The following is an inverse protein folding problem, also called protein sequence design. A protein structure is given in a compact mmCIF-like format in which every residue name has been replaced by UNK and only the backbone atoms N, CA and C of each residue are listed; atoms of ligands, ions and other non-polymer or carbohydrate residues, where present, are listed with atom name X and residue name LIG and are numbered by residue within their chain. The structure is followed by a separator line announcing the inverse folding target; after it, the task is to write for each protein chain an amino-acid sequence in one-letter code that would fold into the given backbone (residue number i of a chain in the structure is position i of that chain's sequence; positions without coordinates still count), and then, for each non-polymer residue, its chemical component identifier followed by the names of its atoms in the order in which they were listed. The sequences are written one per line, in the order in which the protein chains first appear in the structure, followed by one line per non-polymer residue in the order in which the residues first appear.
data_IF_149365004333
#
_entry.id   IF_149365004333
#
_cell.length_a   1.000
_cell.length_b   1.000
_cell.length_c   1.000
_cell.angle_alpha   90.00
_cell.angle_beta   90.00
_cell.angle_gamma   90.00
#
_symmetry.space_group_name_H-M   'P 1'
#
loop_
_entity.id
_entity.type
_entity.pdbx_description
1 polymer ?
#
# COMPACT_ATOMS: atom_id res chain seq x y z
N UNK A 1 10.26 -18.81 -12.83
CA UNK A 1 9.03 -17.86 -12.67
C UNK A 1 8.55 -17.48 -11.46
N UNK A 2 9.06 -17.03 -10.74
CA UNK A 2 8.03 -17.02 -9.10
C UNK A 2 6.77 -16.24 -9.49
N UNK A 3 5.81 -17.32 -8.32
CA UNK A 3 4.18 -16.97 -8.38
C UNK A 3 4.72 -15.88 -7.28
N UNK A 4 4.06 -14.72 -7.26
CA UNK A 4 4.53 -13.67 -5.91
C UNK A 4 3.01 -13.62 -5.74
N UNK A 5 1.96 -14.38 -5.88
CA UNK A 5 1.03 -14.71 -5.16
C UNK A 5 1.26 -15.21 -3.76
N UNK A 6 1.96 -16.29 -3.53
CA UNK A 6 2.46 -16.98 -2.66
C UNK A 6 3.77 -16.61 -1.90
N UNK A 7 3.55 -15.00 -1.63
CA UNK A 7 4.26 -14.92 -0.34
C UNK A 7 3.70 -15.40 0.70
N UNK A 8 4.54 -16.47 0.89
CA UNK A 8 4.47 -17.61 2.41
C UNK A 8 4.55 -16.77 3.22
N UNK A 9 4.12 -16.77 4.34
CA UNK A 9 3.67 -16.11 5.62
C UNK A 9 5.26 -15.36 6.63
N UNK A 10 5.64 -14.82 5.94
CA UNK A 10 6.96 -14.05 6.92
C UNK A 10 6.42 -12.79 7.50
N UNK A 11 5.48 -12.50 7.72
CA UNK A 11 4.41 -11.19 7.96
C UNK A 11 3.58 -10.81 9.28
N UNK A 12 3.63 -12.34 10.44
CA UNK A 12 2.70 -11.93 11.04
C UNK A 12 2.84 -10.38 12.02
N UNK A 13 4.10 -10.30 12.07
CA UNK A 13 4.44 -8.98 13.17
C UNK A 13 4.17 -7.55 12.87
N UNK A 14 4.64 -7.40 11.37
CA UNK A 14 4.50 -6.55 10.64
C UNK A 14 2.77 -6.03 10.29
N UNK A 15 2.20 -7.11 10.17
CA UNK A 15 0.56 -7.24 9.63
C UNK A 15 -0.21 -7.09 11.21
N UNK A 16 0.35 -7.07 12.00
CA UNK A 16 -0.57 -7.01 13.10
C UNK A 16 -0.46 -5.15 13.91
N UNK A 17 0.98 -4.75 13.66
CA UNK A 17 1.19 -2.89 13.44
C UNK A 17 0.36 -2.46 12.94
N UNK A 18 -0.19 -3.03 11.18
CA UNK A 18 -0.75 -2.39 10.50
C UNK A 18 -2.41 -2.39 10.63
N UNK A 19 -2.78 -3.66 11.13
CA UNK A 19 -4.19 -3.29 11.93
C UNK A 19 -4.35 -2.10 12.71
N UNK A 20 -3.40 -1.88 13.74
CA UNK A 20 -3.20 -1.18 15.21
C UNK A 20 -3.67 0.52 14.21
N UNK A 21 -2.73 0.53 13.22
CA UNK A 21 -2.55 1.86 12.59
C UNK A 21 -4.16 2.33 12.22
N UNK A 22 -4.78 1.33 11.50
CA UNK A 22 -5.93 1.15 10.74
C UNK A 22 -7.62 1.50 11.70
N UNK A 23 -6.99 0.55 12.62
CA UNK A 23 -8.27 0.71 14.13
C UNK A 23 -8.08 1.87 14.90
N UNK A 24 -6.78 2.52 15.44
CA UNK A 24 -6.76 4.03 15.59
C UNK A 24 -7.19 5.32 14.80
N UNK A 25 -7.41 4.95 13.84
CA UNK A 25 -8.06 6.26 12.44
C UNK A 25 -8.82 5.79 12.25
N UNK A 26 -9.94 5.07 13.49
CA UNK A 26 -10.83 5.03 12.84
C UNK A 26 -11.86 6.29 13.63
N UNK A 27 -13.11 6.66 12.72
CA UNK A 27 -13.57 7.87 13.52
C UNK A 27 -14.87 7.25 14.35
N UNK A 28 -14.81 7.89 15.41
CA UNK A 28 -16.01 7.19 16.22
C UNK A 28 -17.42 7.29 15.93
N UNK A 29 -18.25 6.26 16.36
CA UNK A 29 -19.84 6.37 15.78
C UNK A 29 -20.22 6.44 14.14
N UNK A 30 -18.93 6.60 13.51
CA UNK A 30 -19.40 7.22 11.85
C UNK A 30 -18.88 5.74 11.46
N UNK A 31 -20.19 5.65 10.25
CA UNK A 31 -19.83 4.45 9.68
C UNK A 31 -19.57 5.00 8.04
N UNK A 32 -19.61 4.03 7.07
CA UNK A 32 -19.61 4.40 5.74
C UNK A 32 -19.96 3.30 4.94
N UNK A 33 -20.80 2.89 3.72
CA UNK A 33 -20.74 2.16 2.73
C UNK A 33 -19.38 1.15 2.48
N UNK A 34 -19.08 0.03 2.21
CA UNK A 34 -18.07 -0.56 1.83
C UNK A 34 -18.21 -0.33 0.28
N UNK A 35 -17.37 -0.31 -0.04
CA UNK A 35 -16.66 -0.15 -1.71
C UNK A 35 -17.42 -1.64 -2.38
N UNK A 36 -18.11 -1.64 -3.82
CA UNK A 36 -18.11 -2.51 -4.82
C UNK A 36 -16.94 -2.72 -4.97
N UNK A 37 -16.33 -4.03 -5.91
CA UNK A 37 -15.19 -4.49 -6.18
C UNK A 37 -14.74 -3.81 -7.74
N UNK A 38 -16.20 -3.07 -8.35
CA UNK A 38 -16.32 -2.16 -9.88
C UNK A 38 -15.59 -0.82 -9.30
N UNK A 39 -16.14 -0.20 -7.83
CA UNK A 39 -15.30 0.87 -7.67
C UNK A 39 -14.38 0.69 -7.02
N UNK A 40 -13.67 -0.41 -6.22
CA UNK A 40 -12.41 -0.46 -5.84
C UNK A 40 -11.40 -0.85 -7.00
N UNK A 41 -11.90 -1.33 -8.37
CA UNK A 41 -10.83 -1.56 -9.61
C UNK A 41 -10.41 -0.18 -10.14
N UNK A 42 -11.81 0.20 -10.07
CA UNK A 42 -11.09 2.10 -10.38
C UNK A 42 -10.20 2.74 -9.67
N UNK A 43 -10.00 2.79 -8.45
CA UNK A 43 -9.21 3.15 -7.76
C UNK A 43 -8.32 2.60 -7.78
N UNK A 44 -8.10 1.00 -7.72
CA UNK A 44 -6.52 0.02 -7.78
C UNK A 44 -5.98 0.17 -9.24
N UNK A 45 -6.95 0.89 -10.01
CA UNK A 45 -5.90 1.35 -11.82
C UNK A 45 -5.66 2.74 -11.45
N UNK A 46 -6.21 3.80 -10.87
CA UNK A 46 -5.77 4.86 -10.66
C UNK A 46 -4.69 4.79 -9.64
N UNK A 47 -4.61 3.94 -8.74
CA UNK A 47 -3.04 3.74 -8.31
C UNK A 47 -2.19 3.26 -9.00
N UNK A 48 -2.61 2.10 -9.46
CA UNK A 48 -1.41 1.18 -10.24
C UNK A 48 -0.34 2.52 -11.70
N UNK A 49 -1.16 3.22 -11.98
CA UNK A 49 -0.94 4.61 -12.76
C UNK A 49 -0.16 5.47 -11.91
N UNK A 50 -0.24 5.87 -10.85
CA UNK A 50 0.62 6.89 -10.39
C UNK A 50 1.51 6.24 -9.02
N UNK A 51 1.43 4.84 -8.73
CA UNK A 51 2.72 4.52 -7.99
C UNK A 51 4.18 4.58 -8.55
N UNK A 52 4.05 4.42 -9.91
CA UNK A 52 5.42 4.51 -10.46
C UNK A 52 5.89 6.73 -10.45
N UNK A 53 5.02 7.41 -10.69
CA UNK A 53 5.04 8.57 -10.49
C UNK A 53 5.67 8.95 -9.41
N UNK A 54 4.89 8.41 -8.12
CA UNK A 54 5.30 8.91 -6.82
C UNK A 54 6.18 8.53 -6.63
N UNK A 55 6.96 7.04 -7.35
CA UNK A 55 8.41 6.87 -6.84
C UNK A 55 9.33 7.61 -7.24
N UNK A 56 9.11 8.49 -8.36
CA UNK A 56 10.10 8.89 -9.20
C UNK A 56 11.13 10.45 -8.27
N UNK A 57 10.27 10.75 -7.73
CA UNK A 57 11.15 12.30 -6.58
C UNK A 57 11.88 10.83 -5.38
N UNK A 58 11.28 9.82 -5.00
CA UNK A 58 12.51 9.22 -4.11
C UNK A 58 13.15 8.72 -4.51
N UNK A 59 13.25 8.22 -6.04
CA UNK A 59 14.95 7.97 -6.92
C UNK A 59 15.77 9.18 -6.48
N UNK A 60 15.29 10.05 -6.64
CA UNK A 60 16.65 11.65 -6.41
C UNK A 60 17.55 11.61 -5.50
N UNK A 61 17.23 11.04 -4.23
CA UNK A 61 17.55 10.54 -3.05
C UNK A 61 18.78 9.54 -2.89
N UNK A 62 18.26 8.66 -3.70
CA UNK A 62 19.68 7.66 -4.14
C UNK A 62 21.13 8.30 -4.52
N UNK A 63 20.72 9.34 -5.30
CA UNK A 63 22.31 9.53 -5.78
C UNK A 63 23.22 9.75 -3.99
N UNK A 64 22.52 10.52 -2.96
CA UNK A 64 23.40 10.17 -1.90
C UNK A 64 24.00 8.84 -1.49
N UNK A 65 23.09 7.84 -1.72
CA UNK A 65 23.69 6.24 -0.98
C UNK A 65 24.19 5.62 -1.94
N UNK A 66 24.25 5.82 -3.52
CA UNK A 66 24.96 4.70 -4.43
C UNK A 66 25.25 5.65 -5.53
N UNK A 67 26.75 4.99 -6.14
CA UNK A 67 27.71 5.53 -6.99
C UNK A 67 26.82 5.56 -8.44
N UNK A 68 25.86 4.45 -8.24
CA UNK A 68 25.40 4.31 -9.57
C UNK A 68 23.45 4.18 -9.68
N UNK A 69 22.87 5.28 -9.45
CA UNK A 69 21.73 5.86 -9.20
C UNK A 69 20.57 5.63 -10.04
N UNK A 70 21.15 6.00 -11.52
CA UNK A 70 21.07 5.32 -12.85
C UNK A 70 20.58 4.46 -13.02
N UNK A 71 21.98 3.19 -13.15
CA UNK A 71 21.54 2.04 -13.15
C UNK A 71 20.29 1.30 -12.29
N UNK A 72 20.35 1.87 -11.16
CA UNK A 72 19.45 1.53 -9.93
C UNK A 72 17.83 1.35 -10.44
N UNK A 73 18.01 2.72 -10.72
CA UNK A 73 16.31 3.07 -11.14
C UNK A 73 16.45 2.27 -12.06
N UNK A 74 16.66 2.40 -13.72
CA UNK A 74 16.64 1.62 -14.33
C UNK A 74 16.07 -0.29 -14.39
N UNK A 75 17.16 -1.04 -13.05
CA UNK A 75 16.66 -2.30 -12.72
C UNK A 75 15.55 -2.07 -12.24
N UNK A 76 15.36 -1.54 -11.22
CA UNK A 76 13.80 -1.08 -10.82
C UNK A 76 12.87 -0.66 -11.95
N UNK A 77 12.84 0.13 -13.20
CA UNK A 77 11.81 0.27 -14.02
C UNK A 77 11.57 -0.81 -14.75
N UNK A 78 12.65 -1.75 -15.16
CA UNK A 78 12.64 -2.79 -15.70
C UNK A 78 11.76 -4.29 -15.00
N UNK A 79 11.41 -4.15 -13.85
CA UNK A 79 10.79 -4.84 -12.92
C UNK A 79 9.48 -4.12 -12.70
N UNK A 80 9.42 -3.48 -13.25
CA UNK A 80 7.54 -2.30 -13.15
C UNK A 80 6.65 -4.02 -13.25
N UNK A 81 6.99 -4.67 -14.05
CA UNK A 81 5.95 -6.04 -14.08
C UNK A 81 5.76 -6.60 -12.84
N UNK A 82 6.88 -6.81 -12.14
CA UNK A 82 6.69 -7.81 -10.97
C UNK A 82 5.75 -6.76 -9.80
N UNK A 83 5.94 -5.67 -9.77
CA UNK A 83 4.93 -4.24 -9.27
C UNK A 83 3.55 -4.77 -9.39
N UNK A 84 3.48 -4.61 -10.86
CA UNK A 84 2.11 -4.40 -11.66
C UNK A 84 1.26 -5.94 -11.01
N UNK A 85 2.13 -6.95 -11.33
CA UNK A 85 1.62 -8.62 -10.92
C UNK A 85 1.37 -8.39 -9.32
N UNK A 86 1.84 -7.68 -8.55
CA UNK A 86 1.81 -7.59 -7.02
C UNK A 86 0.62 -6.81 -6.72
N UNK A 87 0.50 -5.84 -7.21
CA UNK A 87 -1.01 -5.01 -6.96
C UNK A 87 -1.97 -5.82 -7.65
N UNK A 88 -2.07 -6.39 -8.98
CA UNK A 88 -3.11 -7.09 -9.60
C UNK A 88 -2.94 -8.17 -8.47
N UNK A 89 -1.80 -8.99 -8.38
CA UNK A 89 -2.80 -10.37 -6.92
C UNK A 89 -3.31 -9.85 -5.60
N UNK A 90 -2.52 -8.53 -4.77
CA UNK A 90 -3.45 -8.05 -3.98
C UNK A 90 -4.80 -7.53 -4.26
N UNK A 91 -5.75 -6.68 -5.39
CA UNK A 91 -6.36 -6.11 -6.06
C UNK A 91 -7.53 -7.46 -5.98
N UNK A 92 -6.46 -8.65 -6.57
CA UNK A 92 -7.58 -10.07 -6.55
C UNK A 92 -8.06 -10.92 -5.29
N UNK A 93 -7.03 -10.93 -4.88
CA UNK A 93 -6.85 -11.46 -3.19
C UNK A 93 -7.48 -11.17 -2.16
N UNK A 94 -7.47 -9.99 -1.76
CA UNK A 94 -7.72 -9.00 -0.80
C UNK A 94 -9.63 -8.95 -0.91
N UNK A 95 -9.78 -9.32 0.51
CA UNK A 95 -11.61 -9.36 0.70
C UNK A 95 -11.31 -7.42 1.12
N UNK A 96 -11.54 -6.79 0.17
CA UNK A 96 -11.57 -5.34 0.52
C UNK A 96 -12.82 -5.04 -0.34
N UNK A 97 -13.35 -5.84 -0.56
CA UNK A 97 -15.30 -4.91 -1.93
C UNK A 97 -16.16 -6.37 -1.51
N UNK A 98 -17.56 -5.72 -1.88
CA UNK A 98 -18.33 -6.71 -2.11
C UNK A 98 -18.89 -6.59 -3.00
N UNK A 99 -18.89 -7.59 -3.74
CA UNK A 99 -19.81 -7.99 -5.23
C UNK A 99 -20.65 -6.44 -6.11
N UNK A 100 -21.39 -5.93 -5.19
CA UNK A 100 -22.48 -5.14 -6.14
C UNK A 100 -22.52 -3.81 -4.92
N UNK A 101 -22.94 -2.44 -5.37
CA UNK A 101 -23.14 -1.26 -5.14
C UNK A 101 -23.92 -1.39 -3.49
N UNK A 102 -24.32 -2.37 -2.94
CA UNK A 102 -25.01 -2.45 -2.13
C UNK A 102 -24.26 -3.27 -0.68
N UNK A 103 -22.99 -2.78 -0.40
CA UNK A 103 -22.38 -2.67 0.35
C UNK A 103 -22.50 -2.85 2.13
N UNK A 104 -22.00 -3.39 3.18
CA UNK A 104 -22.28 -3.47 4.38
C UNK A 104 -22.37 -1.66 4.94
N UNK A 105 -22.47 -1.61 5.81
CA UNK A 105 -21.59 0.09 6.53
C UNK A 105 -20.53 -1.09 7.50
N UNK A 106 -19.58 0.24 7.03
CA UNK A 106 -18.25 -0.43 8.24
C UNK A 106 -17.93 0.82 8.52
N UNK A 107 -16.83 0.76 9.91
CA UNK A 107 -16.44 1.98 10.95
C UNK A 107 -15.98 2.54 9.69
N UNK A 108 -16.14 3.96 9.88
CA UNK A 108 -15.28 4.75 8.84
C UNK A 108 -13.66 5.57 9.44
N UNK A 109 -12.94 5.32 8.60
CA UNK A 109 -11.97 5.29 8.52
C UNK A 109 -11.02 7.10 8.48
N UNK A 110 -10.78 7.86 9.18
CA UNK A 110 -9.70 8.71 8.65
C UNK A 110 -8.69 8.52 7.73
N UNK A 111 -8.40 8.73 6.14
CA UNK A 111 -7.24 8.73 5.87
C UNK A 111 -6.24 9.66 6.02
N UNK A 112 -6.46 11.10 6.54
CA UNK A 112 -5.79 11.85 6.75
C UNK A 112 -4.85 11.52 8.25
N UNK A 113 -5.54 10.96 9.29
CA UNK A 113 -5.09 10.12 10.37
C UNK A 113 -4.35 8.98 10.32
N UNK A 114 -4.87 7.93 9.27
CA UNK A 114 -3.88 6.54 8.80
C UNK A 114 -2.31 7.01 8.71
N UNK A 115 -2.65 8.04 7.74
CA UNK A 115 -1.39 8.45 7.16
C UNK A 115 -0.42 9.10 8.33
N UNK A 116 -0.99 10.33 9.21
CA UNK A 116 0.11 10.53 10.55
C UNK A 116 0.53 9.71 11.27
N UNK A 117 -0.26 8.56 11.34
CA UNK A 117 0.09 7.57 12.71
C UNK A 117 0.89 6.57 12.27
N UNK A 118 0.77 6.22 11.03
CA UNK A 118 1.74 5.51 9.24
C UNK A 118 3.35 6.22 9.21
N UNK A 119 3.24 7.51 9.33
CA UNK A 119 4.71 8.26 8.98
C UNK A 119 4.83 8.42 10.26
N UNK A 120 4.42 8.31 11.37
CA UNK A 120 4.97 8.90 12.62
C UNK A 120 5.82 7.22 13.07
N UNK A 121 4.99 6.21 12.63
CA UNK A 121 5.74 4.34 12.94
C UNK A 121 6.72 4.18 12.12
N UNK A 122 6.55 4.99 10.79
CA UNK A 122 7.78 4.66 9.88
C UNK A 122 9.19 5.67 10.65
N UNK A 123 9.15 6.72 11.07
CA UNK A 123 9.91 7.57 10.95
C UNK A 123 11.11 7.51 12.79
N UNK A 124 9.79 6.93 13.55
CA UNK A 124 10.37 6.12 14.69
C UNK A 124 10.74 5.24 14.71
N UNK A 125 10.41 4.40 13.94
CA UNK A 125 11.78 3.32 13.40
C UNK A 125 12.54 3.52 12.99
N UNK A 126 12.91 4.35 11.88
CA UNK A 126 13.90 4.60 11.19
C UNK A 126 15.03 4.80 12.62
N UNK A 127 14.73 5.58 13.21
CA UNK A 127 15.19 6.64 13.99
C UNK A 127 15.93 5.28 14.89
N UNK A 128 15.33 4.30 15.63
CA UNK A 128 15.80 3.29 16.33
C UNK A 128 16.58 2.39 15.49
N UNK A 129 16.94 2.39 14.24
CA UNK A 129 18.04 1.54 13.54
C UNK A 129 19.67 2.22 13.43
N UNK A 130 19.31 3.40 13.79
CA UNK A 130 20.37 3.92 13.41
C UNK A 130 21.44 4.24 15.53
#
# INVERSE_FOLDING_TARGET
MANLCNVENEGKPVANQGIDVILKSRIEGETIRQCSCAEQQECTREMKAQAKECSEPCFATFGSITSQPHELKRCFDDKDDILHRFLTCFEQKVEGCVPDLNGPQIPKTSIPKLFSIGEHHIVNKSAAIQ
#
